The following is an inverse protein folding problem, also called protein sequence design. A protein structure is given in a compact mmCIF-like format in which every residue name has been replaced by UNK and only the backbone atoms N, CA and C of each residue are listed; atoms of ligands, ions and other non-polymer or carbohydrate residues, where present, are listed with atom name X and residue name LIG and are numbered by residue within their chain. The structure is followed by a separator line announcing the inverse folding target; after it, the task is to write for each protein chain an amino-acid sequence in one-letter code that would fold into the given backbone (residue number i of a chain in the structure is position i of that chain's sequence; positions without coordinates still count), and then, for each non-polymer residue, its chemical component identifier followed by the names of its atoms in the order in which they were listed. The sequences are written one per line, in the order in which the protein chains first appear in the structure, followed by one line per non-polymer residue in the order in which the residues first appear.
data_IF_190585684691
#
_entry.id   IF_190585684691
#
_cell.length_a   1.000
_cell.length_b   1.000
_cell.length_c   1.000
_cell.angle_alpha   90.00
_cell.angle_beta   90.00
_cell.angle_gamma   90.00
#
_symmetry.space_group_name_H-M   'P 1'
#
loop_
_entity.id
_entity.type
_entity.pdbx_description
1 polymer ?
#
# COMPACT_ATOMS: atom_id res chain seq x y z
N UNK A 1 3.54 11.42 -1.19
CA UNK A 1 2.94 12.54 -2.58
C UNK A 1 4.21 13.49 -2.16
N UNK A 2 4.66 14.33 -1.07
CA UNK A 2 5.39 15.33 -1.08
C UNK A 2 7.01 14.88 -1.59
N UNK A 3 7.40 13.49 -1.16
CA UNK A 3 8.53 12.85 -1.56
C UNK A 3 8.69 12.47 -2.93
N UNK A 4 7.43 12.87 -4.03
CA UNK A 4 7.24 12.78 -5.00
C UNK A 4 6.80 10.92 -5.24
N UNK A 5 6.86 9.84 -4.51
CA UNK A 5 6.82 8.93 -4.45
C UNK A 5 5.09 8.66 -4.91
N UNK A 6 4.81 7.50 -5.97
CA UNK A 6 3.27 6.91 -6.23
C UNK A 6 3.10 6.02 -5.18
N UNK A 7 1.79 6.30 -5.19
CA UNK A 7 0.98 5.13 -3.82
C UNK A 7 -0.06 4.25 -5.16
N UNK A 8 0.36 2.55 -4.02
CA UNK A 8 0.17 1.86 -5.03
C UNK A 8 -1.22 1.05 -3.40
N UNK A 9 -2.35 1.27 -3.79
CA UNK A 9 -3.49 0.14 -3.01
C UNK A 9 -4.30 -0.16 -3.81
N UNK A 10 -5.49 -1.07 -2.83
CA UNK A 10 -6.54 -2.00 -3.62
C UNK A 10 -7.91 -0.79 -3.85
N UNK A 11 -7.73 0.25 -3.61
CA UNK A 11 -8.35 1.50 -4.75
C UNK A 11 -9.92 1.62 -4.52
N UNK A 12 -10.01 0.77 -2.98
CA UNK A 12 -11.61 1.14 -2.62
C UNK A 12 -11.44 1.80 -1.09
N UNK A 13 -12.59 1.59 -0.03
CA UNK A 13 -12.85 2.39 1.37
C UNK A 13 -11.70 2.14 2.06
N UNK A 14 -11.39 2.88 3.03
CA UNK A 14 -11.50 2.46 4.15
C UNK A 14 -9.20 2.97 4.37
N UNK A 15 -8.70 2.57 4.80
CA UNK A 15 -7.36 2.96 4.69
C UNK A 15 -7.04 3.08 3.73
N UNK A 16 -7.08 2.62 2.66
CA UNK A 16 -6.98 2.98 1.17
C UNK A 16 -7.49 4.33 0.67
N UNK A 17 -8.63 4.97 0.86
CA UNK A 17 -9.24 5.72 0.71
C UNK A 17 -8.86 7.08 1.52
N UNK A 18 -8.67 6.63 2.99
CA UNK A 18 -7.53 8.33 3.69
C UNK A 18 -6.56 8.27 3.68
N UNK A 19 -5.62 6.82 2.67
CA UNK A 19 -4.19 6.96 2.17
C UNK A 19 -4.19 8.29 0.97
N UNK A 20 -5.28 7.83 0.00
CA UNK A 20 -4.93 8.30 -1.22
C UNK A 20 -6.09 10.07 -1.26
N UNK A 21 -6.62 9.99 -0.43
CA UNK A 21 -7.05 11.70 0.08
C UNK A 21 -5.99 12.05 0.37
N UNK A 22 -5.47 11.63 1.50
CA UNK A 22 -3.93 12.72 2.24
C UNK A 22 -2.62 12.21 0.84
N UNK A 23 -2.98 11.72 -0.23
CA UNK A 23 -2.07 12.15 -0.75
C UNK A 23 -2.51 13.23 -2.54
N UNK A 24 -3.89 13.31 -2.60
CA UNK A 24 -4.58 14.59 -3.05
C UNK A 24 -4.18 15.81 -2.31
N UNK A 25 -4.52 15.70 -1.04
CA UNK A 25 -5.12 17.34 -0.31
C UNK A 25 -2.96 17.63 0.02
N UNK A 26 -2.07 16.62 -0.44
CA UNK A 26 -0.59 16.97 -0.20
C UNK A 26 -0.36 17.66 -1.42
N UNK A 27 -0.97 17.92 -2.01
CA UNK A 27 -0.68 19.03 -3.55
C UNK A 27 -0.46 17.34 -4.82
N UNK A 28 -1.19 16.77 -5.09
CA UNK A 28 -1.75 15.66 -6.00
C UNK A 28 -0.69 14.83 -6.41
N UNK A 29 -0.39 14.00 -5.62
CA UNK A 29 0.48 12.39 -5.57
C UNK A 29 -0.33 11.46 -6.36
N UNK A 30 0.15 10.98 -7.45
CA UNK A 30 0.00 9.92 -8.14
C UNK A 30 -0.88 8.85 -7.50
N UNK A 31 -1.55 8.27 -7.17
CA UNK A 31 -2.44 7.15 -6.64
C UNK A 31 -3.06 6.38 -7.63
N UNK A 32 -2.75 4.54 -7.68
CA UNK A 32 -3.16 3.86 -8.14
C UNK A 32 -3.68 3.15 -7.56
N UNK A 33 -5.14 2.49 -8.04
CA UNK A 33 -5.62 1.24 -7.24
C UNK A 33 -5.99 0.60 -8.03
N UNK A 34 -5.79 -0.83 -7.40
CA UNK A 34 -6.03 -2.37 -8.26
C UNK A 34 -6.83 -2.87 -7.23
N UNK A 35 -8.63 -2.79 -8.33
CA UNK A 35 -9.96 -2.75 -7.77
C UNK A 35 -9.36 -4.49 -8.01
N UNK A 36 -10.59 -5.09 -6.81
CA UNK A 36 -10.96 -6.82 -7.34
C UNK A 36 -11.91 -6.47 -8.00
N UNK A 37 -12.57 -5.71 -8.63
CA UNK A 37 -13.49 -6.58 -9.48
C UNK A 37 -13.38 -5.47 -11.00
N UNK A 38 -13.96 -5.93 -12.14
CA UNK A 38 -13.90 -5.22 -13.45
C UNK A 38 -14.96 -3.62 -13.85
N UNK A 39 -15.03 -3.28 -12.71
CA UNK A 39 -15.81 -1.88 -12.89
C UNK A 39 -14.66 -0.74 -12.52
N UNK A 40 -14.23 0.17 -13.34
CA UNK A 40 -13.05 1.30 -12.97
C UNK A 40 -13.97 1.91 -11.97
N UNK A 41 -14.93 2.08 -12.21
CA UNK A 41 -15.80 3.57 -11.20
C UNK A 41 -16.30 3.01 -10.14
N UNK A 42 -15.88 1.84 -9.62
CA UNK A 42 -15.92 1.61 -8.16
C UNK A 42 -14.75 2.16 -7.01
N UNK A 43 -13.68 3.03 -8.08
CA UNK A 43 -12.32 3.14 -7.36
C UNK A 43 -13.30 4.56 -6.15
N UNK A 44 -12.60 4.40 -5.16
CA UNK A 44 -12.48 6.07 -4.35
C UNK A 44 -12.50 6.94 -4.97
N UNK A 45 -12.78 8.07 -4.84
CA UNK A 45 -13.14 9.67 -5.66
C UNK A 45 -11.71 10.17 -5.38
N UNK A 46 -10.74 9.47 -5.05
CA UNK A 46 -9.32 9.99 -4.32
C UNK A 46 -8.29 9.29 -5.12
N UNK A 47 -8.59 8.16 -6.07
CA UNK A 47 -7.70 7.21 -6.78
C UNK A 47 -8.13 7.86 -8.61
N UNK A 48 -6.55 8.35 -9.04
CA UNK A 48 -6.08 9.05 -9.97
C UNK A 48 -5.88 8.10 -11.23
N UNK A 49 -5.66 6.74 -10.95
CA UNK A 49 -5.20 5.61 -12.10
C UNK A 49 -5.89 4.44 -11.58
N UNK A 50 -7.68 3.93 -11.79
CA UNK A 50 -8.07 2.96 -11.34
C UNK A 50 -8.09 2.01 -12.33
N UNK A 51 -7.18 0.62 -11.68
CA UNK A 51 -7.28 -0.42 -11.90
C UNK A 51 -7.90 -1.74 -12.40
N UNK A 52 -9.26 -1.77 -12.96
CA UNK A 52 -10.41 -2.74 -12.55
C UNK A 52 -9.87 -4.01 -13.18
N UNK A 53 -8.88 -4.76 -12.32
CA UNK A 53 -8.08 -6.45 -12.33
C UNK A 53 -9.29 -7.68 -12.77
N UNK A 54 -10.70 -7.41 -12.45
CA UNK A 54 -11.43 -8.58 -11.52
C UNK A 54 -10.61 -9.90 -10.94
N UNK A 55 -9.52 -9.87 -10.64
CA UNK A 55 -8.83 -11.23 -9.94
C UNK A 55 -9.43 -11.19 -8.15
N UNK A 56 -10.57 -10.21 -7.57
CA UNK A 56 -10.55 -10.54 -6.32
C UNK A 56 -9.75 -9.99 -5.45
N UNK A 57 -9.13 -11.22 -4.76
CA UNK A 57 -8.16 -10.95 -3.71
C UNK A 57 -6.86 -11.10 -4.11
N UNK A 58 -6.42 -11.99 -5.29
CA UNK A 58 -5.27 -12.15 -5.97
C UNK A 58 -4.88 -10.81 -6.71
N UNK A 59 -5.40 -9.86 -6.61
CA UNK A 59 -5.05 -8.49 -6.79
C UNK A 59 -4.12 -8.22 -5.96
N UNK A 60 -4.45 -8.46 -4.75
CA UNK A 60 -3.07 -8.19 -3.68
C UNK A 60 -1.97 -8.63 -3.61
N UNK A 61 -1.77 -9.72 -4.35
CA UNK A 61 -0.33 -10.12 -4.49
C UNK A 61 0.39 -9.28 -5.84
N UNK A 62 -0.43 -8.22 -6.89
CA UNK A 62 -0.01 -6.96 -7.93
C UNK A 62 0.42 -6.37 -7.32
N UNK A 63 -0.29 -5.88 -5.67
CA UNK A 63 0.00 -4.67 -5.53
C UNK A 63 1.60 -5.32 -4.67
N UNK A 64 1.71 -5.79 -3.78
CA UNK A 64 2.73 -6.08 -3.29
C UNK A 64 4.01 -6.72 -4.14
N UNK A 65 3.94 -7.05 -5.23
CA UNK A 65 4.95 -7.30 -5.91
C UNK A 65 5.19 -6.16 -6.86
N UNK A 66 4.08 -5.54 -7.41
CA UNK A 66 4.31 -4.04 -7.93
C UNK A 66 5.27 -2.72 -7.37
N UNK A 67 5.33 -3.18 -5.70
CA UNK A 67 6.02 -1.85 -4.64
C UNK A 67 7.31 -2.23 -4.54
N UNK A 68 7.78 -1.07 -4.41
CA UNK A 68 9.30 -1.19 -4.18
C UNK A 68 9.28 -0.98 -2.84
N UNK A 69 8.37 -0.71 -1.93
CA UNK A 69 8.26 -0.96 -0.63
C UNK A 69 6.82 -1.36 0.29
N UNK A 70 6.51 -1.91 1.23
CA UNK A 70 5.20 -2.05 1.43
C UNK A 70 4.87 -1.49 3.03
N UNK A 71 4.25 -0.24 3.05
CA UNK A 71 3.67 -0.27 4.24
C UNK A 71 2.23 -0.61 5.24
N UNK A 72 2.59 -1.66 5.68
CA UNK A 72 1.32 -2.37 6.03
C UNK A 72 0.58 -1.99 7.02
N UNK A 73 -0.35 -1.18 7.69
CA UNK A 73 -1.59 -0.65 8.00
C UNK A 73 -2.65 -1.08 8.77
N UNK A 74 -2.67 -1.40 9.87
CA UNK A 74 -3.61 -1.77 10.76
C UNK A 74 -3.75 -3.25 10.81
N UNK A 75 -4.51 -4.23 11.14
CA UNK A 75 -4.50 -5.53 12.02
C UNK A 75 -5.47 -6.53 11.27
N UNK A 76 -6.15 -6.67 10.11
CA UNK A 76 -7.03 -7.46 9.33
C UNK A 76 -6.39 -8.44 8.64
N UNK A 77 -6.90 -9.36 8.32
CA UNK A 77 -6.14 -10.70 7.89
C UNK A 77 -5.87 -10.30 6.58
N UNK A 78 -6.57 -9.50 5.49
CA UNK A 78 -5.93 -9.54 4.57
C UNK A 78 -4.94 -8.48 4.64
N UNK A 79 -4.56 -7.35 5.53
CA UNK A 79 -3.14 -7.08 5.93
C UNK A 79 -2.11 -8.24 5.76
N UNK A 80 -2.61 -8.92 6.70
CA UNK A 80 -1.86 -10.50 7.10
C UNK A 80 -1.36 -10.62 6.16
N UNK A 81 -2.24 -11.37 5.32
CA UNK A 81 -2.02 -12.05 3.84
C UNK A 81 -1.01 -11.52 2.65
N UNK A 82 -1.30 -9.94 3.14
CA UNK A 82 -0.35 -8.88 1.97
C UNK A 82 1.21 -9.15 2.33
N UNK A 83 1.70 -8.78 3.85
CA UNK A 83 2.80 -8.74 5.01
C UNK A 83 3.20 -10.54 5.09
N UNK A 84 2.52 -11.18 4.67
CA UNK A 84 2.92 -12.91 4.71
C UNK A 84 3.48 -12.92 3.21
N UNK A 85 2.82 -12.50 2.44
CA UNK A 85 3.47 -12.74 0.71
C UNK A 85 4.49 -11.45 0.69
N UNK A 86 4.53 -10.43 1.06
CA UNK A 86 5.51 -9.23 0.80
C UNK A 86 6.71 -10.02 1.30
N UNK A 87 6.99 -10.75 2.44
CA UNK A 87 8.39 -11.63 3.02
C UNK A 87 8.39 -12.54 2.50
N UNK A 88 7.57 -13.62 1.70
CA UNK A 88 7.68 -14.31 0.68
C UNK A 88 8.45 -13.82 -0.53
N UNK A 89 8.43 -13.14 -1.26
CA UNK A 89 9.27 -12.38 -2.41
C UNK A 89 9.93 -11.40 -2.35
N UNK A 90 10.31 -11.30 -1.27
CA UNK A 90 11.20 -10.29 -0.87
C UNK A 90 10.66 -8.72 -1.18
N UNK A 91 9.27 -8.36 -0.84
CA UNK A 91 9.56 -7.31 -1.27
C UNK A 91 9.68 -6.49 0.41
N UNK A 92 10.23 -5.46 0.01
CA UNK A 92 10.43 -4.66 1.63
C UNK A 92 9.43 -4.32 2.42
N UNK A 93 8.86 -4.44 3.16
CA UNK A 93 7.84 -4.43 4.22
C UNK A 93 8.21 -3.70 6.00
N UNK A 94 7.22 -2.64 6.13
CA UNK A 94 7.35 -2.29 7.35
C UNK A 94 5.83 -2.17 7.61
N UNK A 95 5.63 -2.72 8.90
CA UNK A 95 4.57 -2.68 9.97
C UNK A 95 3.95 -1.57 10.51
N UNK A 96 2.99 -0.29 10.71
CA UNK A 96 2.64 0.71 11.34
C UNK A 96 1.22 0.41 11.63
N UNK A 97 1.18 0.17 13.16
CA UNK A 97 -0.23 0.45 14.14
C UNK A 97 -0.71 -1.48 13.41
N UNK A 98 0.50 -2.34 13.29
CA UNK A 98 -0.20 -3.44 12.87
C UNK A 98 -0.51 -4.41 14.53
N UNK A 99 -1.12 -5.88 14.58
CA UNK A 99 -1.53 -6.71 15.62
C UNK A 99 -0.61 -8.02 15.14
N UNK A 100 0.67 -8.21 14.60
CA UNK A 100 0.94 -9.02 13.84
C UNK A 100 2.14 -9.96 14.58
N UNK A 101 2.72 -8.65 15.64
CA UNK A 101 4.50 -9.17 16.20
C UNK A 101 4.65 -10.22 16.76
N UNK A 102 3.42 -10.85 16.99
CA UNK A 102 3.53 -12.26 17.51
C UNK A 102 3.65 -13.48 16.42
N UNK A 103 3.26 -13.01 15.62
CA UNK A 103 3.04 -14.29 14.36
C UNK A 103 4.04 -13.75 12.96
N UNK A 104 4.74 -12.51 12.72
CA UNK A 104 5.43 -12.39 11.86
C UNK A 104 6.61 -11.62 12.55
N UNK A 105 7.91 -11.88 11.99
CA UNK A 105 9.10 -10.69 12.36
C UNK A 105 9.46 -9.87 10.90
N UNK A 106 9.00 -8.67 11.46
CA UNK A 106 9.16 -7.62 10.03
C UNK A 106 9.75 -6.16 10.75
N UNK A 107 10.17 -5.33 10.96
CA UNK A 107 10.56 -4.20 10.75
C UNK A 107 9.15 -3.53 10.75
N UNK A 108 9.23 -2.70 12.56
CA UNK A 108 7.95 -2.09 12.52
C UNK A 108 8.54 -0.61 13.09
N UNK A 109 6.94 0.40 13.00
CA UNK A 109 7.49 1.61 13.46
C UNK A 109 6.59 2.62 13.89
N UNK A 110 6.16 3.56 14.68
CA UNK A 110 5.36 4.34 15.56
C UNK A 110 4.64 5.35 14.83
N UNK A 111 5.22 6.02 14.09
CA UNK A 111 4.66 7.23 12.98
C UNK A 111 4.80 6.78 11.41
N UNK A 112 3.73 7.76 10.99
CA UNK A 112 3.89 7.68 9.49
C UNK A 112 4.86 8.14 8.72
N UNK A 113 5.40 9.28 9.33
CA UNK A 113 6.60 9.64 9.23
C UNK A 113 8.10 8.79 8.90
N UNK A 114 7.92 8.00 10.00
CA UNK A 114 9.00 7.31 9.74
C UNK A 114 9.12 5.81 8.93
N UNK A 115 7.61 5.32 8.34
CA UNK A 115 7.10 4.50 7.59
C UNK A 115 7.46 4.82 6.80
N UNK A 116 7.09 6.25 6.23
CA UNK A 116 7.58 6.35 4.92
C UNK A 116 8.89 6.63 4.73
N UNK A 117 10.09 7.49 5.18
CA UNK A 117 10.97 7.34 5.72
C UNK A 117 11.88 5.81 5.27
N UNK A 118 11.21 5.17 6.30
CA UNK A 118 11.70 3.32 5.82
C UNK A 118 11.70 3.15 4.40
N UNK A 119 10.34 3.25 3.72
CA UNK A 119 9.92 3.05 2.58
C UNK A 119 10.64 3.58 1.62
N UNK A 120 11.19 4.79 1.46
CA UNK A 120 11.60 5.70 1.08
C UNK A 120 12.86 5.41 0.55
N UNK A 121 13.80 4.69 1.46
CA UNK A 121 15.44 4.42 1.47
C UNK A 121 15.47 2.92 1.11
N UNK A 122 14.77 2.52 0.69
CA UNK A 122 14.61 0.82 -0.10
C UNK A 122 14.08 1.45 -1.71
N UNK A 123 13.72 2.24 -2.26
CA UNK A 123 13.02 2.87 -3.29
C UNK A 123 14.67 3.01 -4.15
N UNK A 124 14.75 2.32 -5.16
CA UNK A 124 15.53 2.79 -6.39
C UNK A 124 15.68 4.20 -6.65
N UNK A 125 15.67 5.23 -5.76
CA UNK A 125 15.65 6.51 -6.11
C UNK A 125 17.00 6.51 -6.87
N UNK A 126 16.92 6.63 -7.92
CA UNK A 126 18.04 6.52 -8.97
C UNK A 126 18.79 8.10 -8.09
N UNK A 127 20.22 7.49 -7.86
CA UNK A 127 21.49 8.74 -7.77
C UNK A 127 21.99 9.71 -8.98
#
# INVERSE_FOLDING_TARGET
AEAGAVILCGGLGGVMEAVARGAQEAGGGITVGLLPGNDPVAANAAIDVPLATGMGEMRNALIVRAAQAVIAIGGGVGTLSEIALAVRIGTPVVGLHDNFAAAIDIPRVQTPAEAVRWALARGIIAS
#
